data_IF_983327475751
#
_entry.id   IF_983327475751
#
_cell.length_a   1.000
_cell.length_b   1.000
_cell.length_c   1.000
_cell.angle_alpha   90.00
_cell.angle_beta   90.00
_cell.angle_gamma   90.00
#
_symmetry.space_group_name_H-M   'P 1'
#
loop_
_entity.id
_entity.type
_entity.pdbx_description
1 polymer ?
#
# COMPACT_ATOMS: atom_id res chain seq x y z
N UNK A 1 -5.79 -10.36 -14.00
CA UNK A 1 -5.20 -10.25 -13.26
C UNK A 1 -6.48 -9.45 -12.86
N UNK A 2 -7.17 -9.89 -11.49
CA UNK A 2 -7.91 -8.58 -10.77
C UNK A 2 -7.07 -6.91 -10.64
N UNK A 3 -7.84 -6.05 -10.63
CA UNK A 3 -7.11 -4.54 -10.72
C UNK A 3 -6.91 -4.19 -9.37
N UNK A 4 -5.98 -3.93 -9.03
CA UNK A 4 -5.16 -3.70 -7.55
C UNK A 4 -6.63 -2.47 -7.30
N UNK A 5 -6.43 -2.39 -5.55
CA UNK A 5 -7.52 -1.17 -4.95
C UNK A 5 -6.40 -0.49 -4.46
N UNK A 6 -6.26 0.47 -5.51
CA UNK A 6 -5.08 1.60 -5.74
C UNK A 6 -5.75 3.31 -5.87
N UNK A 7 -5.59 4.26 -4.75
CA UNK A 7 -5.90 5.51 -5.23
C UNK A 7 -4.61 6.30 -5.76
N UNK A 8 -4.25 6.96 -5.83
CA UNK A 8 -3.14 7.74 -5.98
C UNK A 8 -3.19 9.05 -5.99
N UNK A 9 -2.30 10.00 -5.75
CA UNK A 9 -2.45 11.09 -6.04
C UNK A 9 -2.40 12.03 -7.30
N UNK A 10 -2.76 12.90 -7.34
CA UNK A 10 -3.05 13.44 -8.80
C UNK A 10 -1.61 14.08 -9.40
N UNK A 11 -1.06 15.04 -8.15
CA UNK A 11 -0.23 15.64 -8.62
C UNK A 11 1.42 14.86 -7.82
N UNK A 12 2.72 14.35 -8.01
CA UNK A 12 3.85 14.06 -7.69
C UNK A 12 4.32 14.94 -6.65
N UNK A 13 4.05 14.84 -5.49
CA UNK A 13 4.73 15.01 -4.49
C UNK A 13 4.25 16.49 -3.85
N UNK A 14 3.23 16.31 -3.00
CA UNK A 14 2.74 17.41 -1.86
C UNK A 14 2.12 17.05 -0.55
N UNK A 15 2.43 15.54 -0.04
CA UNK A 15 2.29 15.12 0.85
C UNK A 15 3.35 14.03 1.34
N UNK A 16 3.34 13.94 2.95
CA UNK A 16 4.36 12.31 3.02
C UNK A 16 3.92 11.36 2.50
N UNK A 17 2.55 10.88 1.35
CA UNK A 17 2.26 9.80 0.94
C UNK A 17 2.09 10.28 -0.65
N UNK A 18 2.34 8.71 -1.18
CA UNK A 18 2.15 9.34 -3.07
C UNK A 18 0.37 8.82 -3.23
N UNK A 19 -0.31 8.63 -2.80
CA UNK A 19 -1.22 7.38 -2.40
C UNK A 19 -1.59 6.70 -1.11
N UNK A 20 -2.58 5.39 -1.58
CA UNK A 20 -2.93 4.41 -0.66
C UNK A 20 -3.18 3.19 -1.67
N UNK A 21 -2.80 1.92 -1.12
CA UNK A 21 -2.94 0.63 -1.34
C UNK A 21 -3.94 -0.06 -0.75
N UNK A 22 -4.94 -0.98 -1.28
CA UNK A 22 -5.46 -2.12 -0.22
C UNK A 22 -5.61 -3.06 -0.66
N UNK A 23 -4.51 -4.00 -0.12
CA UNK A 23 -3.92 -5.33 -0.53
C UNK A 23 -5.42 -5.88 -0.25
N UNK A 24 -6.18 -7.57 -0.99
CA UNK A 24 -7.02 -8.21 -1.14
C UNK A 24 -6.55 -9.47 -0.35
N UNK A 25 -5.28 -9.57 0.02
CA UNK A 25 -4.47 -10.42 0.93
C UNK A 25 -3.05 -10.76 1.58
N UNK A 26 -2.56 -10.71 2.21
CA UNK A 26 -1.41 -10.43 2.75
C UNK A 26 -0.30 -11.22 1.64
N UNK A 27 -0.71 -12.18 1.06
CA UNK A 27 0.17 -12.90 0.44
C UNK A 27 0.61 -11.86 -1.08
N UNK A 28 2.08 -10.84 -1.01
CA UNK A 28 2.60 -10.23 -1.92
C UNK A 28 3.17 -10.67 -3.30
N UNK A 29 3.32 -12.14 -3.24
CA UNK A 29 3.61 -12.73 -4.48
C UNK A 29 2.20 -12.61 -5.45
N UNK A 30 1.28 -12.75 -5.03
CA UNK A 30 0.31 -12.28 -5.59
C UNK A 30 -0.39 -11.00 -5.64
N UNK A 31 -0.37 -9.85 -5.13
CA UNK A 31 -0.15 -8.64 -5.11
C UNK A 31 0.31 -7.56 -5.80
N UNK A 32 1.42 -7.90 -5.69
CA UNK A 32 2.26 -6.82 -6.79
C UNK A 32 2.33 -7.03 -7.96
N UNK A 33 2.44 -7.97 -8.30
CA UNK A 33 2.25 -7.89 -9.75
C UNK A 33 1.12 -7.01 -10.49
N UNK A 34 -0.01 -6.96 -9.69
CA UNK A 34 -1.19 -5.83 -10.02
C UNK A 34 -1.37 -4.96 -9.62
N UNK A 35 -0.38 -4.21 -8.61
CA UNK A 35 0.01 -3.36 -8.19
C UNK A 35 0.92 -2.41 -8.63
N UNK A 36 2.40 -3.09 -9.59
CA UNK A 36 3.25 -2.91 -9.83
C UNK A 36 2.73 -2.45 -11.45
N UNK A 37 2.18 -3.30 -11.98
CA UNK A 37 1.49 -3.66 -13.29
C UNK A 37 0.08 -1.47 -13.38
N UNK A 38 -0.02 -1.45 -12.46
CA UNK A 38 -0.88 -0.50 -12.72
C UNK A 38 -0.60 0.94 -12.54
N UNK A 39 1.11 1.06 -12.03
CA UNK A 39 2.34 1.96 -12.18
C UNK A 39 2.93 2.16 -13.53
N UNK A 40 2.45 1.18 -13.96
CA UNK A 40 3.17 1.35 -15.40
C UNK A 40 4.61 1.79 -15.73
N UNK A 41 5.76 0.94 -14.98
CA UNK A 41 6.97 0.73 -15.09
C UNK A 41 7.43 0.97 -16.46
N UNK A 42 8.31 1.50 -16.55
CA UNK A 42 9.44 0.69 -18.01
C UNK A 42 9.26 -0.75 -17.96
N UNK A 43 9.49 -1.95 -18.86
CA UNK A 43 9.15 -2.96 -19.28
C UNK A 43 10.58 -3.37 -19.35
N UNK A 44 10.85 -4.24 -18.13
CA UNK A 44 12.18 -4.90 -18.22
C UNK A 44 13.10 -3.92 -16.88
N UNK A 45 12.39 -3.09 -16.07
CA UNK A 45 12.96 -1.78 -15.23
C UNK A 45 13.00 -3.24 -14.01
N UNK A 46 13.90 -3.12 -13.14
CA UNK A 46 14.06 -3.48 -11.95
C UNK A 46 13.34 -2.81 -11.13
N UNK A 47 11.94 -2.85 -10.97
CA UNK A 47 11.02 -2.58 -9.53
C UNK A 47 11.84 -2.67 -8.11
N UNK A 48 12.22 -1.82 -7.13
CA UNK A 48 12.03 -2.60 -5.72
C UNK A 48 10.81 -2.34 -5.08
N UNK A 49 10.76 -3.12 -4.16
CA UNK A 49 9.39 -2.94 -3.37
C UNK A 49 10.33 -2.96 -1.48
N UNK A 50 10.13 -1.79 -1.09
CA UNK A 50 10.36 -1.90 0.44
C UNK A 50 8.89 -1.97 1.45
N UNK A 51 8.91 -3.04 2.16
CA UNK A 51 7.70 -3.73 3.06
C UNK A 51 8.34 -3.43 4.68
N UNK A 52 7.49 -3.06 5.55
CA UNK A 52 7.62 -3.79 6.68
C UNK A 52 8.17 -5.32 6.99
N UNK A 53 9.01 -5.83 7.35
CA UNK A 53 8.79 -7.09 7.52
C UNK A 53 8.12 -7.46 8.92
N UNK A 54 7.77 -6.80 10.06
CA UNK A 54 6.98 -7.29 11.06
C UNK A 54 4.97 -6.94 10.46
N UNK A 55 4.88 -6.72 9.36
CA UNK A 55 3.55 -6.95 8.68
C UNK A 55 3.77 -7.88 7.46
N UNK A 56 4.54 -8.13 6.90
CA UNK A 56 4.71 -9.11 6.05
C UNK A 56 6.29 -10.30 6.04
N UNK A 57 5.77 -11.07 7.28
CA UNK A 57 6.69 -11.42 8.20
C UNK A 57 7.09 -13.09 7.03
N UNK A 58 5.87 -13.32 6.14
CA UNK A 58 6.58 -14.07 4.96
C UNK A 58 6.53 -13.94 3.56
N UNK A 59 7.14 -12.20 3.56
CA UNK A 59 7.29 -11.33 2.19
C UNK A 59 8.64 -12.30 1.26
N UNK A 60 8.14 -12.93 -0.14
CA UNK A 60 9.37 -13.41 -0.75
C UNK A 60 10.31 -12.68 -0.98
N UNK A 61 11.56 -12.97 -1.24
CA UNK A 61 12.48 -11.99 -1.81
C UNK A 61 12.80 -11.39 -3.32
N UNK A 62 11.98 -12.01 -3.94
CA UNK A 62 11.51 -11.45 -5.24
C UNK A 62 10.22 -12.16 -5.76
N UNK A 63 9.40 -11.30 -6.78
CA UNK A 63 8.23 -11.71 -7.28
C UNK A 63 8.76 -11.09 -8.91
N UNK A 64 7.97 -12.35 -9.66
CA UNK A 64 7.91 -12.35 -11.11
C UNK A 64 6.58 -11.40 -11.24
N UNK A 65 6.56 -10.58 -12.14
CA UNK A 65 5.38 -9.58 -12.94
C UNK A 65 5.69 -9.40 -14.31
N UNK A 66 4.69 -9.35 -14.95
CA UNK A 66 5.03 -9.56 -16.64
C UNK A 66 5.67 -7.92 -16.88
N UNK A 67 5.40 -6.69 -16.33
CA UNK A 67 6.69 -5.95 -16.22
C UNK A 67 8.25 -5.86 -16.14
N UNK A 68 8.29 -7.45 -15.34
CA UNK A 68 9.75 -7.20 -14.79
C UNK A 68 9.77 -8.02 -13.69
N UNK A 69 10.93 -7.89 -13.19
CA UNK A 69 11.55 -8.59 -11.58
C UNK A 69 10.98 -7.51 -10.55
N UNK A 70 10.43 -7.97 -9.71
CA UNK A 70 10.29 -7.32 -8.27
C UNK A 70 10.83 -7.56 -7.09
N UNK A 71 11.93 -6.70 -7.06
CA UNK A 71 12.67 -7.20 -5.58
C UNK A 71 11.91 -6.99 -4.32
N UNK A 72 11.88 -7.88 -3.36
CA UNK A 72 11.24 -7.07 -2.20
C UNK A 72 12.20 -7.22 -1.42
N UNK A 73 12.52 -5.51 -0.35
CA UNK A 73 13.32 -5.67 0.42
C UNK A 73 13.17 -5.33 1.98
N UNK A 74 13.58 -5.80 3.02
CA UNK A 74 13.10 -4.99 4.34
C UNK A 74 12.82 -4.06 4.65
N UNK A 75 12.18 -3.51 5.02
CA UNK A 75 12.31 -1.64 5.31
C UNK A 75 13.07 -1.63 6.90
N UNK A 76 14.11 -0.43 6.48
CA UNK A 76 15.05 -0.36 8.08
C UNK A 76 14.21 -0.05 8.85
N UNK A 77 14.61 -0.83 10.01
CA UNK A 77 14.22 -0.70 11.46
C UNK A 77 14.04 0.86 11.99
N UNK A 78 12.59 1.23 12.17
CA UNK A 78 12.02 2.76 12.16
C UNK A 78 11.68 2.93 11.19
N UNK A 79 11.44 2.79 9.97
CA UNK A 79 10.29 2.72 9.17
C UNK A 79 9.00 3.49 9.64
N UNK A 80 8.43 4.13 8.53
CA UNK A 80 6.84 3.96 8.96
C UNK A 80 5.70 2.61 8.77
N UNK A 81 5.43 2.04 9.92
CA UNK A 81 4.42 0.68 9.77
C UNK A 81 3.08 1.25 8.50
N UNK A 82 2.80 0.49 8.03
CA UNK A 82 1.75 0.48 6.61
C UNK A 82 1.78 1.07 5.99
N UNK A 83 3.51 1.14 5.56
CA UNK A 83 3.74 1.63 4.43
C UNK A 83 4.60 0.72 3.62
N UNK A 84 4.37 0.90 2.34
CA UNK A 84 4.98 0.11 0.80
C UNK A 84 5.93 1.80 0.64
N UNK A 85 7.03 1.34 -0.40
CA UNK A 85 7.70 1.99 -0.77
C UNK A 85 7.94 0.94 -2.06
N UNK A 86 7.53 1.54 -3.59
CA UNK A 86 7.88 1.23 -4.96
C UNK A 86 8.96 1.79 -5.27
N UNK A 87 10.29 1.73 -5.77
CA UNK A 87 11.09 1.84 -6.49
C UNK A 87 11.00 1.83 -8.01
N UNK A 88 10.35 2.72 -9.41
CA UNK A 88 10.19 2.06 -10.21
C UNK A 88 11.40 2.23 -11.79
N UNK A 89 12.77 2.82 -10.87
CA UNK A 89 13.64 3.35 -11.32
C UNK A 89 13.33 4.77 -12.35
N UNK A 90 13.07 4.76 -13.91
CA UNK A 90 12.76 6.19 -14.59
C UNK A 90 11.30 6.47 -14.30
N UNK A 91 10.41 6.06 -13.71
CA UNK A 91 9.18 6.02 -13.47
C UNK A 91 8.72 6.66 -11.88
N UNK A 92 9.94 6.75 -11.34
CA UNK A 92 10.00 7.48 -9.67
C UNK A 92 9.76 6.43 -8.88
N UNK A 93 9.95 7.28 -7.53
CA UNK A 93 9.52 6.51 -6.21
C UNK A 93 8.26 7.05 -5.92
N UNK A 94 7.09 5.53 -5.13
CA UNK A 94 5.81 6.38 -4.39
C UNK A 94 5.90 5.35 -3.30
N UNK A 95 5.45 6.13 -2.30
CA UNK A 95 5.74 5.90 -0.95
C UNK A 95 3.73 5.78 -0.86
N UNK A 96 3.15 4.37 -0.40
CA UNK A 96 1.91 4.18 -0.32
C UNK A 96 1.22 4.13 1.02
N UNK A 97 0.68 4.15 1.52
CA UNK A 97 -0.33 3.61 2.77
C UNK A 97 -0.61 2.16 2.42
N UNK A 98 -0.39 1.29 3.38
CA UNK A 98 -1.24 0.42 3.03
C UNK A 98 -2.25 0.05 3.83
N UNK A 99 -3.75 -0.22 2.88
CA UNK A 99 -4.58 -0.60 4.89
C UNK A 99 -4.99 -1.86 4.44
N UNK A 100 -4.77 -2.39 5.72
CA UNK A 100 -4.80 -3.87 6.10
C UNK A 100 -6.10 -4.11 5.73
N UNK A 101 -5.91 -6.20 4.86
CA UNK A 101 -7.17 -6.19 4.39
C UNK A 101 -8.73 -6.82 5.30
N UNK A 102 -8.45 -6.78 6.59
CA UNK A 102 -9.17 -6.54 7.31
C UNK A 102 -10.27 -5.69 7.26
N UNK A 103 -9.35 -4.65 7.45
CA UNK A 103 -10.52 -3.24 6.92
C UNK A 103 -11.86 -3.10 6.83
N UNK A 104 -12.72 -2.66 7.28
CA UNK A 104 -14.22 -2.72 7.08
C UNK A 104 -14.32 -1.60 5.41
N UNK A 105 -14.57 -2.05 4.19
CA UNK A 105 -14.73 -1.34 3.47
C UNK A 105 -14.62 0.04 3.52
N UNK A 106 -16.02 0.53 3.97
CA UNK A 106 -15.98 1.94 4.55
C UNK A 106 -14.87 2.62 4.70
N UNK A 107 -14.09 2.14 6.12
CA UNK A 107 -13.22 2.63 6.29
C UNK A 107 -12.04 2.36 5.44
N UNK A 108 -11.44 1.66 4.48
CA UNK A 108 -10.45 1.19 3.62
C UNK A 108 -10.70 2.52 2.86
N UNK A 109 -11.84 2.48 2.16
CA UNK A 109 -12.20 3.44 1.22
C UNK A 109 -12.09 5.29 1.72
N UNK A 110 -12.61 5.37 3.23
CA UNK A 110 -11.96 6.68 4.04
C UNK A 110 -10.60 6.97 3.25
N UNK A 111 -9.94 6.17 3.92
CA UNK A 111 -8.36 5.66 4.46
C UNK A 111 -7.54 6.03 2.73
N UNK A 112 -8.17 5.05 1.41
CA UNK A 112 -7.61 5.39 0.45
C UNK A 112 -7.95 6.93 -0.32
N UNK A 113 -9.21 7.58 -0.01
CA UNK A 113 -9.31 9.18 -0.48
C UNK A 113 -8.59 9.78 0.41
N UNK A 114 -8.58 9.67 1.44
CA UNK A 114 -7.52 10.94 2.47
C UNK A 114 -5.84 10.76 2.36
N UNK A 115 -5.74 9.40 2.26
CA UNK A 115 -4.01 9.11 1.59
C UNK A 115 -3.55 9.96 -0.01
N UNK A 116 -5.13 9.65 -0.93
CA UNK A 116 -5.01 10.38 -2.50
C UNK A 116 -5.06 12.12 -2.14
N UNK A 117 -5.22 12.38 -0.63
CA UNK A 117 -5.48 14.22 -1.04
C UNK A 117 -3.98 14.78 -0.51
N UNK A 118 -3.32 15.71 -1.70
CA UNK A 118 -1.85 16.08 -1.98
C UNK A 118 -2.27 17.22 -0.55
N UNK A 119 -3.06 17.66 0.36
CA UNK A 119 -2.73 18.50 0.92
C UNK A 119 -3.21 17.92 2.50
N UNK A 120 -3.52 16.56 2.66
CA UNK A 120 -3.32 16.36 3.90
C UNK A 120 -2.06 15.90 4.68
N UNK A 121 -1.49 16.18 5.47
CA UNK A 121 -0.17 16.67 6.08
C UNK A 121 0.00 14.91 7.08
N UNK A 122 -0.85 13.99 7.19
CA UNK A 122 -1.04 12.75 8.11
C UNK A 122 -0.34 11.81 7.52
N UNK A 123 0.22 11.26 8.06
CA UNK A 123 1.52 10.13 7.78
C UNK A 123 0.50 8.71 8.09
N UNK A 124 1.24 7.45 7.31
CA UNK A 124 0.16 6.54 7.75
C UNK A 124 -0.24 5.90 8.78
N UNK A 125 0.67 5.89 9.55
CA UNK A 125 0.22 5.63 10.83
C UNK A 125 -0.98 6.22 11.74
N UNK A 126 -0.82 7.94 11.55
CA UNK A 126 -1.85 8.48 12.11
C UNK A 126 -2.81 8.55 11.63
N UNK A 127 -3.03 8.14 10.41
CA UNK A 127 -4.05 7.94 9.61
C UNK A 127 -4.99 6.68 10.02
N UNK A 128 -4.45 5.38 10.17
CA UNK A 128 -4.76 4.23 11.18
C UNK A 128 -5.12 4.52 11.99
N UNK A 129 -4.40 5.24 12.84
CA UNK A 129 -4.90 5.33 14.51
C UNK A 129 -6.27 6.18 13.88
N UNK A 130 -6.53 7.09 13.69
CA UNK A 130 -7.37 7.47 13.21
C UNK A 130 -8.61 6.85 12.86
N UNK A 131 -8.49 5.94 11.82
CA UNK A 131 -9.71 4.81 11.37
C UNK A 131 -10.37 3.87 12.81
N UNK A 132 -9.49 3.89 13.54
CA UNK A 132 -9.14 2.94 14.53
C UNK A 132 -10.16 3.27 15.73
N UNK A 133 -9.72 4.78 15.91
CA UNK A 133 -10.53 5.71 17.08
C UNK A 133 -11.93 5.95 16.59
N UNK A 134 -12.40 6.09 15.37
CA UNK A 134 -13.43 6.64 14.83
C UNK A 134 -14.12 5.53 14.44
N UNK A 135 -13.74 4.07 14.94
CA UNK A 135 -14.83 2.82 14.69
C UNK A 135 -15.87 3.51 15.86
N UNK A 136 -16.94 3.16 15.38
CA UNK A 136 -17.95 2.50 16.08
C UNK A 136 -17.47 1.54 17.01
N UNK A 137 -17.69 1.43 18.68
CA UNK A 137 -17.67 -0.19 19.46
C UNK A 137 -18.73 -0.58 19.05
N UNK A 138 -18.59 -1.88 18.24
CA UNK A 138 -20.03 -2.56 18.46
C UNK A 138 -20.50 -2.72 16.66
N UNK A 139 -19.83 -3.94 16.20
CA UNK A 139 -20.71 -4.85 14.78
C UNK A 139 -20.31 -6.09 15.84
N UNK A 140 -20.93 -6.62 17.12
CA UNK A 140 -21.02 -7.97 17.40
C UNK A 140 -21.84 -8.46 16.66
N UNK A 141 -21.07 -9.62 15.58
CA UNK A 141 -22.46 -9.90 14.63
C UNK A 141 -23.05 -11.28 15.66
N UNK A 142 -24.11 -10.64 16.01
CA UNK A 142 -24.86 -11.72 16.08
C UNK A 142 -25.80 -12.41 15.21
N UNK A 143 -25.38 -13.54 14.20
CA UNK A 143 -26.61 -14.34 13.90
C UNK A 143 -25.62 -15.46 14.09
N UNK A 144 -25.64 -17.16 13.70
CA UNK A 144 -27.40 -17.58 14.29
C UNK A 144 -27.57 -18.63 15.34
#
# INVERSE_FOLDING_TARGET
MPLPRLTLTPDVSHGPLDGAWWPRCDALEIELPSLVGSLEPDPGAAVRVTVDPAEWPDAPHTVMAPSGVIAVEPAEPGSEAHVITLDCGTVGRWVLLVVPPEEPAGTAARLLAAAADPENPLTAARMLALAETGRPVGATEEAE
#
